data_IF_686922820680
#
_entry.id   IF_686922820680
#
_cell.length_a   1.000
_cell.length_b   1.000
_cell.length_c   1.000
_cell.angle_alpha   90.00
_cell.angle_beta   90.00
_cell.angle_gamma   90.00
#
_symmetry.space_group_name_H-M   'P 1'
#
loop_
_entity.id
_entity.type
_entity.pdbx_description
1 polymer ?
#
# COMPACT_ATOMS: atom_id res chain seq x y z
N UNK A 1 -4.20 16.50 2.35
CA UNK A 1 -4.25 14.58 2.36
C UNK A 1 -3.70 13.52 3.18
N UNK A 2 -4.66 12.74 3.58
CA UNK A 2 -4.02 11.69 4.43
C UNK A 2 -3.44 10.36 3.23
N UNK A 3 -2.50 10.52 3.85
CA UNK A 3 -1.79 9.19 3.39
C UNK A 3 -1.72 7.39 3.97
N UNK A 4 -2.21 6.59 4.28
CA UNK A 4 -1.89 5.51 4.94
C UNK A 4 -1.14 4.28 4.24
N UNK A 5 -0.31 4.02 5.21
CA UNK A 5 0.51 2.95 4.45
C UNK A 5 0.91 2.25 5.33
N UNK A 6 0.58 0.92 5.15
CA UNK A 6 0.97 -0.17 6.25
C UNK A 6 2.03 -1.43 5.50
N UNK A 7 2.92 -1.66 6.19
CA UNK A 7 3.93 -3.08 6.09
C UNK A 7 4.11 -4.22 7.21
N UNK A 8 3.85 -3.91 8.28
CA UNK A 8 4.41 -4.91 9.71
C UNK A 8 3.09 -5.61 10.31
N UNK A 9 2.42 -5.48 9.79
CA UNK A 9 1.07 -6.68 10.31
C UNK A 9 0.83 -7.37 9.67
N UNK A 10 1.64 -7.65 8.13
CA UNK A 10 1.37 -9.33 7.07
C UNK A 10 2.77 -9.17 7.14
N UNK A 11 3.98 -9.18 7.94
CA UNK A 11 5.08 -8.96 7.79
C UNK A 11 5.79 -11.13 7.93
N UNK A 12 5.06 -11.82 7.89
CA UNK A 12 5.66 -13.35 8.24
C UNK A 12 5.77 -13.99 9.42
N UNK A 13 5.41 -13.18 10.27
CA UNK A 13 6.02 -13.43 11.67
C UNK A 13 4.70 -13.65 12.96
N UNK A 14 4.49 -14.66 13.86
CA UNK A 14 3.94 -14.81 14.54
C UNK A 14 3.06 -13.78 15.07
N UNK A 15 3.84 -12.96 15.10
CA UNK A 15 2.44 -11.15 15.42
C UNK A 15 1.80 -10.96 14.55
N UNK A 16 1.76 -11.54 13.38
CA UNK A 16 1.06 -10.77 12.32
C UNK A 16 -0.26 -11.14 12.74
N UNK A 17 -1.22 -9.96 12.09
CA UNK A 17 -2.82 -10.18 12.18
C UNK A 17 -3.25 -11.01 10.75
N UNK A 18 -4.32 -11.52 10.85
CA UNK A 18 -4.59 -12.44 9.68
C UNK A 18 -5.58 -11.16 8.39
N UNK A 19 -5.75 -11.38 7.67
CA UNK A 19 -6.27 -10.61 6.46
C UNK A 19 -7.36 -10.13 6.43
N UNK A 20 -8.53 -10.23 7.22
CA UNK A 20 -9.68 -10.05 8.02
C UNK A 20 -9.23 -9.08 8.86
N UNK A 21 -8.42 -9.69 10.00
CA UNK A 21 -7.97 -8.49 10.87
C UNK A 21 -7.55 -7.15 9.93
N UNK A 22 -6.74 -7.64 9.47
CA UNK A 22 -5.95 -6.23 8.77
C UNK A 22 -7.03 -5.17 7.90
N UNK A 23 -8.20 -5.56 6.93
CA UNK A 23 -9.48 -5.11 6.60
C UNK A 23 -10.26 -4.65 7.35
N UNK A 24 -10.34 -5.09 8.61
CA UNK A 24 -11.27 -4.62 9.75
C UNK A 24 -10.64 -3.32 9.94
N UNK A 25 -9.18 -3.21 10.33
CA UNK A 25 -8.70 -2.25 10.72
C UNK A 25 -8.51 -0.81 10.01
N UNK A 26 -8.35 -1.24 8.62
CA UNK A 26 -8.15 -0.48 7.78
C UNK A 26 -9.48 -0.12 7.43
N UNK A 27 -10.85 -0.80 7.73
CA UNK A 27 -12.06 -0.09 7.42
C UNK A 27 -12.77 1.04 8.83
N UNK A 28 -11.81 -0.07 10.02
CA UNK A 28 -12.19 1.50 11.31
C UNK A 28 -11.48 2.28 10.89
N UNK A 29 -10.21 2.11 10.48
CA UNK A 29 -9.09 3.82 10.76
C UNK A 29 -10.26 5.11 9.72
N UNK A 30 -10.18 4.51 8.27
CA UNK A 30 -11.30 5.11 7.49
C UNK A 30 -12.51 5.72 7.90
N UNK A 31 -13.28 4.97 8.70
CA UNK A 31 -14.52 5.56 9.17
C UNK A 31 -13.93 6.58 10.17
N UNK A 32 -12.83 6.16 10.99
CA UNK A 32 -12.76 7.57 12.05
C UNK A 32 -12.29 8.90 11.54
N UNK A 33 -11.23 8.77 10.50
CA UNK A 33 -10.42 9.62 9.48
C UNK A 33 -11.56 10.16 9.57
N UNK A 34 -12.37 9.55 8.61
CA UNK A 34 -14.03 10.28 7.48
C UNK A 34 -14.69 11.27 8.31
N UNK A 35 -15.02 10.54 9.24
CA UNK A 35 -15.68 11.19 10.55
C UNK A 35 -15.63 12.88 11.28
N UNK A 36 -14.11 12.43 11.58
CA UNK A 36 -13.05 13.50 12.01
C UNK A 36 -12.95 14.71 11.22
N UNK A 37 -12.63 14.30 9.94
CA UNK A 37 -11.77 14.96 8.93
C UNK A 37 -12.30 14.51 7.55
N UNK A 38 -14.34 14.78 7.18
CA UNK A 38 -14.68 14.57 6.47
C UNK A 38 -14.21 14.98 4.70
N UNK A 39 -13.93 16.27 4.88
CA UNK A 39 -13.15 17.21 3.52
C UNK A 39 -11.82 16.75 3.35
N UNK A 40 -11.33 15.86 3.51
CA UNK A 40 -9.45 15.81 3.56
C UNK A 40 -9.90 14.40 2.51
N UNK A 41 -8.77 14.75 1.11
CA UNK A 41 -9.17 12.90 0.85
C UNK A 41 -7.96 12.63 0.94
N UNK A 42 -8.39 10.97 1.16
CA UNK A 42 -7.47 9.93 1.73
C UNK A 42 -7.22 8.67 1.11
N UNK A 43 -5.45 8.96 0.93
CA UNK A 43 -4.84 8.00 -0.27
C UNK A 43 -4.65 6.53 0.64
N UNK A 44 -4.82 5.18 0.44
CA UNK A 44 -4.45 3.93 0.86
C UNK A 44 -3.61 3.34 -0.18
N UNK A 45 -2.07 2.88 0.11
CA UNK A 45 -1.33 2.58 -1.18
C UNK A 45 -1.12 1.28 -0.54
N UNK A 46 -0.99 0.24 -1.40
CA UNK A 46 -1.22 -1.14 -1.68
C UNK A 46 0.05 -1.45 -0.92
N UNK A 47 -0.22 -2.96 -0.40
CA UNK A 47 1.28 -3.13 0.71
C UNK A 47 2.54 -3.45 -0.33
N UNK A 48 3.88 -3.66 0.09
CA UNK A 48 4.86 -3.31 -0.86
C UNK A 48 4.93 -4.50 -0.77
N UNK A 49 5.59 -5.69 -2.24
CA UNK A 49 6.26 -7.09 -2.45
C UNK A 49 7.29 -6.29 -1.88
N UNK A 50 7.93 -7.95 -1.16
CA UNK A 50 9.35 -7.73 -1.03
C UNK A 50 10.11 -8.82 -1.02
N UNK A 51 11.73 -8.66 -1.14
CA UNK A 51 12.47 -10.25 -1.53
C UNK A 51 12.52 -10.85 -0.56
N UNK A 52 12.71 -9.47 0.81
CA UNK A 52 12.64 -10.70 1.91
C UNK A 52 11.69 -11.06 2.68
N UNK A 53 10.12 -10.85 2.10
CA UNK A 53 9.14 -11.20 2.53
C UNK A 53 8.04 -12.09 1.12
N UNK A 54 8.90 -12.85 0.45
CA UNK A 54 8.07 -13.09 -0.50
C UNK A 54 7.14 -14.07 -0.38
N UNK A 55 7.30 -15.22 0.70
CA UNK A 55 6.10 -15.97 1.15
C UNK A 55 4.98 -15.08 1.36
N UNK A 56 4.95 -13.57 1.91
CA UNK A 56 3.49 -13.19 1.88
C UNK A 56 2.80 -12.35 0.92
N UNK A 57 3.71 -12.13 -0.08
CA UNK A 57 3.50 -11.82 -1.43
C UNK A 57 1.58 -12.27 -1.84
N UNK A 58 1.32 -13.63 -2.22
CA UNK A 58 -0.08 -14.23 -2.15
C UNK A 58 -0.86 -13.32 -0.63
N UNK A 59 -0.95 -12.85 0.24
CA UNK A 59 -1.53 -12.63 1.75
C UNK A 59 -1.63 -11.18 1.24
N UNK A 60 -0.57 -10.31 0.82
CA UNK A 60 -0.73 -8.99 0.29
C UNK A 60 -1.49 -8.60 -0.88
N UNK A 61 -1.23 -9.43 -2.02
CA UNK A 61 -2.38 -9.69 -2.94
C UNK A 61 -4.06 -9.61 -2.72
N UNK A 62 -3.92 -10.78 -1.73
CA UNK A 62 -5.83 -10.61 -1.58
C UNK A 62 -6.30 -9.21 -0.67
N UNK A 63 -5.23 -8.77 0.63
CA UNK A 63 -5.69 -7.44 1.11
C UNK A 63 -5.23 -6.68 0.09
N UNK A 64 -4.80 -6.00 -0.78
CA UNK A 64 -4.63 -5.12 -1.65
C UNK A 64 -5.78 -4.90 -2.77
N UNK A 65 -6.28 -6.34 -3.12
CA UNK A 65 -7.86 -6.35 -4.03
C UNK A 65 -9.01 -6.10 -2.99
N UNK A 66 -8.91 -6.42 -1.70
CA UNK A 66 -9.72 -5.94 -0.60
C UNK A 66 -9.93 -4.18 -0.40
N UNK A 67 -8.72 -3.97 -0.19
CA UNK A 67 -9.00 -2.63 -0.14
C UNK A 67 -9.09 -1.88 -1.60
N UNK A 68 -8.65 -2.08 -3.07
CA UNK A 68 -8.47 -1.51 -3.83
C UNK A 68 -10.59 -1.61 -4.09
N UNK A 69 -11.03 -2.41 -4.15
CA UNK A 69 -12.58 -2.73 -4.14
C UNK A 69 -13.03 -1.90 -3.01
N UNK A 70 -12.70 -1.74 -1.90
CA UNK A 70 -13.19 -0.81 -0.74
C UNK A 70 -13.51 0.40 -0.91
N UNK A 71 -12.34 1.07 -1.62
CA UNK A 71 -11.99 2.62 -1.99
C UNK A 71 -13.21 2.64 -2.86
N UNK A 72 -13.10 2.10 -4.13
CA UNK A 72 -13.66 2.13 -5.24
C UNK A 72 -15.12 2.56 -5.18
N UNK A 73 -15.75 2.17 -3.81
CA UNK A 73 -16.90 1.91 -3.05
C UNK A 73 -17.56 2.97 -2.54
N UNK A 74 -16.71 4.08 -1.84
CA UNK A 74 -16.34 5.06 -0.99
C UNK A 74 -16.07 6.33 -1.52
N UNK A 75 -16.78 7.17 -1.33
CA UNK A 75 -16.37 8.82 -1.87
C UNK A 75 -14.86 8.91 -0.84
N UNK A 76 -13.80 9.76 -0.93
CA UNK A 76 -13.20 10.51 -0.75
C UNK A 76 -12.25 9.40 -0.20
N UNK A 77 -11.83 8.43 -0.52
CA UNK A 77 -10.53 7.23 -0.42
C UNK A 77 -10.47 6.94 -1.91
N UNK A 78 -9.06 6.79 -1.86
CA UNK A 78 -8.40 6.05 -3.18
C UNK A 78 -7.35 5.56 -3.07
N UNK A 79 -7.31 4.50 -3.41
CA UNK A 79 -6.63 2.88 -3.27
C UNK A 79 -5.41 3.64 -4.89
N UNK A 80 -4.10 3.53 -3.99
CA UNK A 80 -3.17 3.82 -5.16
C UNK A 80 -2.08 2.25 -5.42
N UNK A 81 -2.08 1.74 -6.41
CA UNK A 81 -0.93 0.51 -6.40
C UNK A 81 0.37 1.21 -6.54
N UNK A 82 0.87 0.66 -5.58
CA UNK A 82 2.70 1.07 -5.26
C UNK A 82 3.46 -0.02 -5.50
N UNK A 83 2.98 -1.37 -5.56
CA UNK A 83 3.92 -2.43 -5.90
C UNK A 83 4.03 -2.89 -7.10
N UNK A 84 3.09 -2.85 -8.05
CA UNK A 84 3.02 -3.38 -9.53
C UNK A 84 4.39 -2.81 -10.19
N UNK A 85 4.47 -1.42 -10.13
CA UNK A 85 6.29 -0.96 -10.60
C UNK A 85 7.68 -1.47 -9.93
N UNK A 86 7.07 -2.51 -8.84
CA UNK A 86 8.48 -3.16 -8.19
C UNK A 86 8.75 -4.56 -9.06
N UNK A 87 7.90 -4.98 -10.11
CA UNK A 87 8.06 -5.72 -10.95
C UNK A 87 8.82 -5.39 -12.12
N UNK A 88 9.34 -6.36 -12.98
CA UNK A 88 9.71 -6.34 -13.94
C UNK A 88 9.22 -7.11 -15.03
N UNK A 89 9.11 -6.57 -16.64
CA UNK A 89 8.64 -7.41 -17.24
C UNK A 89 7.97 -8.66 -17.81
N UNK A 90 9.36 -9.39 -17.05
CA UNK A 90 8.50 -11.08 -16.45
C UNK A 90 8.21 -11.12 -15.69
N UNK A 91 7.35 -10.46 -14.90
CA UNK A 91 6.29 -10.69 -13.44
C UNK A 91 7.59 -11.25 -12.18
N UNK A 92 8.65 -10.46 -12.15
CA UNK A 92 9.64 -11.07 -10.85
C UNK A 92 10.10 -9.89 -10.59
N UNK A 93 10.09 -9.66 -9.14
CA UNK A 93 10.30 -8.84 -8.49
C UNK A 93 12.09 -8.07 -8.63
N UNK A 94 11.83 -6.85 -8.95
CA UNK A 94 13.41 -5.77 -9.43
C UNK A 94 14.27 -5.76 -8.49
N UNK A 95 15.65 -6.62 -8.11
CA UNK A 95 16.28 -6.79 -7.41
C UNK A 95 17.31 -5.31 -7.12
N UNK A 96 17.39 -4.42 -8.24
CA UNK A 96 17.69 -2.90 -8.14
C UNK A 96 16.96 -2.00 -7.37
N UNK A 97 15.71 -2.43 -7.04
CA UNK A 97 15.28 -1.13 -5.86
C UNK A 97 15.49 -1.37 -4.68
N UNK A 98 15.74 -2.62 -4.15
CA UNK A 98 15.94 -2.95 -2.89
C UNK A 98 17.85 -2.75 -2.18
N UNK A 99 17.23 -2.68 -1.01
CA UNK A 99 18.17 -2.28 -0.37
C UNK A 99 19.00 -3.98 -0.11
N UNK A 100 20.25 -4.29 0.34
CA UNK A 100 20.93 -5.42 0.63
C UNK A 100 20.27 -6.27 1.55
N UNK A 101 19.11 -5.50 2.30
CA UNK A 101 18.80 -6.40 3.77
C UNK A 101 16.93 -7.12 2.55
N UNK A 102 17.24 -6.69 0.84
CA UNK A 102 15.44 -7.47 0.32
C UNK A 102 14.20 -6.56 1.09
N UNK A 103 14.68 -5.70 1.74
CA UNK A 103 13.15 -5.17 2.61
C UNK A 103 12.79 -3.77 2.25
N UNK A 104 13.69 -3.17 2.66
CA UNK A 104 13.62 -1.57 2.58
C UNK A 104 14.54 -1.49 0.86
N UNK A 105 13.61 -0.22 0.39
CA UNK A 105 14.08 0.15 -0.86
C UNK A 105 14.93 1.12 -0.83
N UNK A 106 16.04 0.74 -2.13
CA UNK A 106 16.72 2.11 -2.42
C UNK A 106 16.18 3.22 -2.80
N UNK A 107 17.03 4.56 -2.83
CA UNK A 107 16.88 5.54 -3.94
C UNK A 107 16.15 5.43 -5.08
N UNK A 108 16.17 4.13 -5.72
CA UNK A 108 15.49 3.88 -7.40
C UNK A 108 14.04 3.65 -7.11
N UNK A 109 13.81 2.79 -5.52
CA UNK A 109 12.29 2.36 -5.46
C UNK A 109 11.68 3.88 -5.28
N UNK A 110 12.14 4.61 -4.34
CA UNK A 110 11.54 5.38 -4.03
C UNK A 110 11.38 6.38 -5.26
N UNK A 111 12.06 6.22 -6.10
CA UNK A 111 11.75 7.62 -7.08
C UNK A 111 10.69 6.58 -7.96
N UNK A 112 10.76 5.71 -8.12
CA UNK A 112 9.42 5.00 -8.53
C UNK A 112 8.29 5.11 -7.78
N UNK A 113 7.91 5.32 -6.71
CA UNK A 113 6.81 5.50 -5.76
C UNK A 113 6.61 7.01 -5.90
N UNK A 114 7.36 7.80 -5.94
CA UNK A 114 6.95 9.28 -6.06
C UNK A 114 6.92 9.53 -7.43
N UNK A 115 7.16 8.97 -8.59
CA UNK A 115 6.83 9.29 -9.29
C UNK A 115 5.05 8.92 -9.92
N UNK A 116 4.50 7.82 -9.33
CA UNK A 116 3.34 7.74 -9.06
C UNK A 116 2.34 7.94 -7.83
N UNK A 117 3.07 8.75 -6.97
CA UNK A 117 2.55 9.50 -5.64
C UNK A 117 2.17 10.64 -6.10
N UNK A 118 3.23 11.18 -6.64
CA UNK A 118 3.02 12.64 -6.21
C UNK A 118 2.00 13.35 -7.37
N UNK A 119 1.45 13.06 -8.58
CA UNK A 119 0.57 13.29 -9.49
C UNK A 119 -0.34 13.67 -8.86
N UNK A 120 -0.64 12.55 -8.19
CA UNK A 120 -2.07 12.15 -7.59
C UNK A 120 -2.05 12.98 -6.09
N UNK A 121 -1.21 13.02 -5.35
CA UNK A 121 -1.36 13.86 -4.12
C UNK A 121 -1.80 15.57 -4.58
N UNK A 122 -0.72 16.18 -5.28
CA UNK A 122 -0.71 17.02 -5.84
C UNK A 122 -2.34 17.42 -6.74
N UNK A 123 -3.05 16.78 -7.39
CA UNK A 123 -4.04 17.11 -7.87
C UNK A 123 -5.17 17.17 -6.77
N UNK A 124 -5.31 16.19 -5.75
CA UNK A 124 -5.96 16.73 -4.70
C UNK A 124 -5.80 17.75 -4.15
N UNK A 125 -4.88 18.67 -3.78
CA UNK A 125 -4.63 19.95 -3.49
C UNK A 125 -4.79 21.25 -3.98
N UNK A 126 -5.70 20.85 -5.26
CA UNK A 126 -5.99 21.96 -6.25
C UNK A 126 -7.22 22.55 -5.96
#
# INVERSE_FOLDING_TARGET
>A
SIVIYVENDLAGTPEDLTVGETFDFFRLLTNRLQRDYPDIPIFILSYKPSLARKEMIPKHEIINALLQEYASKRGGLTYIDVASCLYDNNGKLRKDIFKQDGLHMNQNGYDLWTAILKPKILESIR
#
